data_IF_536010917587
#
_entry.id   IF_536010917587
#
_cell.length_a   1.000
_cell.length_b   1.000
_cell.length_c   1.000
_cell.angle_alpha   90.00
_cell.angle_beta   90.00
_cell.angle_gamma   90.00
#
_symmetry.space_group_name_H-M   'P 1'
#
loop_
_entity.id
_entity.type
_entity.pdbx_description
1 polymer ?
#
# COMPACT_ATOMS: atom_id res chain seq x y z
N UNK A 1 -23.27 -11.08 28.01
CA UNK A 1 -22.02 -11.71 27.93
C UNK A 1 -21.77 -11.34 26.44
N UNK A 2 -21.77 -10.01 26.06
CA UNK A 2 -21.42 -10.25 24.62
C UNK A 2 -20.11 -11.16 23.87
N UNK A 3 -20.72 -12.09 23.35
CA UNK A 3 -20.10 -12.70 22.58
C UNK A 3 -18.72 -11.92 21.64
N UNK A 4 -17.62 -12.32 21.52
CA UNK A 4 -16.57 -11.33 20.60
C UNK A 4 -17.34 -12.42 19.70
N UNK A 5 -17.51 -11.30 18.22
CA UNK A 5 -17.63 -11.51 17.02
C UNK A 5 -16.89 -10.97 15.92
N UNK A 6 -16.65 -10.74 14.60
CA UNK A 6 -16.09 -10.41 13.56
C UNK A 6 -16.12 -8.87 13.02
N UNK A 7 -17.39 -9.05 13.38
CA UNK A 7 -18.09 -7.18 13.65
C UNK A 7 -17.15 -6.68 14.33
N UNK A 8 -16.74 -7.36 16.12
CA UNK A 8 -16.06 -6.67 16.47
C UNK A 8 -14.63 -5.89 16.54
N UNK A 9 -14.05 -7.31 15.47
CA UNK A 9 -12.80 -6.82 15.30
C UNK A 9 -13.14 -5.69 13.83
N UNK A 10 -13.91 -5.61 13.32
CA UNK A 10 -14.07 -5.00 11.85
C UNK A 10 -13.96 -3.36 12.58
N UNK A 11 -15.13 -3.11 13.87
CA UNK A 11 -15.30 -1.88 13.91
C UNK A 11 -14.01 -1.21 14.84
N UNK A 12 -13.42 -2.33 15.45
CA UNK A 12 -11.87 -1.67 16.25
C UNK A 12 -10.23 -1.51 15.04
N UNK A 13 -10.63 -2.37 14.02
CA UNK A 13 -9.97 -2.15 12.19
C UNK A 13 -10.69 -0.75 12.10
N UNK A 14 -11.81 -0.12 11.68
CA UNK A 14 -11.65 0.68 11.44
C UNK A 14 -11.54 2.48 12.40
N UNK A 15 -12.10 1.92 13.43
CA UNK A 15 -11.45 2.94 14.64
C UNK A 15 -10.52 3.36 14.22
N UNK A 16 -8.92 2.22 14.23
CA UNK A 16 -7.69 2.68 14.43
C UNK A 16 -7.55 3.20 12.76
N UNK A 17 -8.46 2.84 11.89
CA UNK A 17 -7.76 3.87 10.34
C UNK A 17 -8.85 4.89 10.77
N UNK A 18 -9.73 5.36 10.97
CA UNK A 18 -10.45 6.91 11.29
C UNK A 18 -9.07 7.32 12.49
N UNK A 19 -8.70 6.37 13.21
CA UNK A 19 -7.23 7.56 13.88
C UNK A 19 -6.04 7.87 13.20
N UNK A 20 -5.99 7.47 12.29
CA UNK A 20 -5.05 7.62 10.95
C UNK A 20 -5.23 8.64 10.46
N UNK A 21 -6.43 9.41 10.01
CA UNK A 21 -7.65 10.13 9.44
C UNK A 21 -7.52 9.84 8.18
N UNK A 22 -8.01 8.47 8.12
CA UNK A 22 -8.96 7.64 7.25
C UNK A 22 -10.45 8.14 7.26
N UNK A 23 -11.03 8.74 6.35
CA UNK A 23 -12.36 8.53 6.43
C UNK A 23 -13.26 7.20 6.77
N UNK A 24 -14.15 7.20 7.11
CA UNK A 24 -14.83 5.59 7.58
C UNK A 24 -16.31 5.69 6.62
N UNK A 25 -16.52 4.50 5.47
CA UNK A 25 -18.02 4.72 5.45
C UNK A 25 -18.21 3.39 5.00
N UNK A 26 -19.59 2.90 5.29
CA UNK A 26 -20.59 1.44 4.97
C UNK A 26 -20.44 1.28 3.58
N UNK A 27 -19.63 0.58 2.90
CA UNK A 27 -20.14 0.13 1.89
C UNK A 27 -21.44 0.60 0.70
N UNK A 28 -22.25 -0.54 1.87
CA UNK A 28 -23.58 -0.24 1.21
C UNK A 28 -24.46 0.66 1.06
N UNK A 29 -24.00 2.08 1.45
CA UNK A 29 -24.25 3.44 1.40
C UNK A 29 -23.75 4.10 0.25
N UNK A 30 -23.01 3.71 -0.40
CA UNK A 30 -22.14 4.60 -1.75
C UNK A 30 -22.86 3.59 -2.90
N UNK A 31 -23.18 2.53 -2.75
CA UNK A 31 -23.93 1.69 -3.93
C UNK A 31 -24.63 2.60 -4.56
N UNK A 32 -25.17 1.86 -6.06
CA UNK A 32 -25.58 2.90 -7.32
C UNK A 32 -27.09 2.95 -6.79
N UNK A 33 -27.70 3.82 -6.50
CA UNK A 33 -28.89 4.14 -6.62
C UNK A 33 -29.32 4.61 -4.62
N UNK A 34 -28.26 4.92 -3.81
CA UNK A 34 -28.32 5.83 -2.67
C UNK A 34 -28.10 6.96 -2.50
N UNK A 35 -29.04 7.63 -1.34
CA UNK A 35 -28.52 8.67 -1.20
C UNK A 35 -26.87 9.42 -1.86
N UNK A 36 -26.33 8.86 -1.00
CA UNK A 36 -24.35 9.03 -0.96
C UNK A 36 -24.02 7.95 -1.88
N UNK A 37 -24.45 7.31 -3.11
CA UNK A 37 -23.80 6.96 -4.01
C UNK A 37 -22.90 7.42 -4.67
N UNK A 38 -21.37 6.39 -4.39
CA UNK A 38 -20.28 6.66 -5.33
C UNK A 38 -19.87 5.97 -6.18
N UNK A 39 -21.05 4.89 -6.32
CA UNK A 39 -20.86 3.63 -7.41
C UNK A 39 -22.28 3.75 -8.54
N UNK A 40 -22.02 3.53 -9.92
CA UNK A 40 -22.95 3.93 -10.82
C UNK A 40 -23.26 2.41 -11.48
N UNK A 41 -22.71 1.36 -11.33
CA UNK A 41 -23.47 -0.05 -11.96
C UNK A 41 -23.99 -0.35 -10.66
N UNK A 42 -25.38 -0.80 -11.17
CA UNK A 42 -26.67 -1.20 -9.71
C UNK A 42 -25.73 -2.78 -9.50
N UNK A 43 -24.95 -3.33 -10.06
CA UNK A 43 -24.72 -4.64 -10.29
C UNK A 43 -23.20 -5.09 -9.53
N UNK A 44 -22.64 -3.73 -9.11
CA UNK A 44 -21.06 -3.91 -8.15
C UNK A 44 -20.21 -4.41 -8.98
N UNK A 45 -20.37 -3.75 -10.16
CA UNK A 45 -19.16 -3.83 -11.37
C UNK A 45 -17.82 -3.09 -11.33
N UNK A 46 -17.93 -1.94 -10.46
CA UNK A 46 -17.19 -0.48 -10.07
C UNK A 46 -16.73 -0.83 -9.43
N UNK A 47 -14.96 -1.19 -9.15
CA UNK A 47 -14.35 -1.21 -8.25
C UNK A 47 -13.28 0.13 -8.00
N UNK A 48 -13.23 0.90 -8.88
CA UNK A 48 -13.28 2.53 -8.39
C UNK A 48 -13.86 2.87 -8.66
N UNK A 49 -13.48 4.17 -7.22
CA UNK A 49 -14.20 5.28 -7.31
C UNK A 49 -14.61 6.24 -8.04
N UNK A 50 -14.99 6.41 -9.29
CA UNK A 50 -14.59 7.16 -10.42
C UNK A 50 -14.74 8.57 -9.92
N UNK A 51 -15.36 9.30 -9.42
CA UNK A 51 -15.48 10.32 -8.78
C UNK A 51 -14.27 10.94 -8.09
N UNK A 52 -14.42 10.23 -7.18
CA UNK A 52 -12.55 10.64 -6.37
C UNK A 52 -11.61 10.40 -7.45
N UNK A 53 -11.35 9.77 -8.51
CA UNK A 53 -10.54 9.17 -8.96
C UNK A 53 -9.85 10.73 -9.81
N UNK A 54 -10.86 11.00 -10.68
CA UNK A 54 -11.09 12.20 -11.09
C UNK A 54 -10.87 13.62 -10.38
N UNK A 55 -11.41 14.00 -9.52
CA UNK A 55 -11.38 14.68 -8.14
C UNK A 55 -9.86 14.87 -7.92
N UNK A 56 -9.01 13.73 -7.68
CA UNK A 56 -7.39 13.46 -7.51
C UNK A 56 -6.61 13.77 -8.71
N UNK A 57 -6.97 12.95 -9.73
CA UNK A 57 -6.04 13.72 -11.24
C UNK A 57 -6.29 14.75 -11.76
N UNK A 58 -7.03 15.46 -11.52
CA UNK A 58 -7.56 16.98 -11.42
C UNK A 58 -6.72 17.93 -10.33
N UNK A 59 -6.94 17.53 -9.05
CA UNK A 59 -6.30 18.53 -8.30
C UNK A 59 -4.28 18.25 -8.05
N UNK A 60 -4.34 17.12 -8.43
CA UNK A 60 -2.45 16.59 -8.39
C UNK A 60 -2.23 16.92 -9.56
N UNK A 61 -2.78 17.14 -10.66
CA UNK A 61 -2.32 17.64 -11.91
C UNK A 61 -2.95 19.00 -12.74
N UNK A 62 -3.17 19.71 -12.14
CA UNK A 62 -3.36 21.71 -12.25
C UNK A 62 -3.09 21.85 -13.54
N UNK A 63 -2.14 21.91 -13.77
CA UNK A 63 -1.23 21.95 -15.27
C UNK A 63 -2.20 21.00 -16.36
N UNK A 64 -2.06 20.12 -15.90
CA UNK A 64 -2.63 19.18 -17.40
C UNK A 64 -4.53 19.81 -17.84
N UNK A 65 -4.60 19.56 -19.18
CA UNK A 65 -6.04 19.52 -19.85
C UNK A 65 -6.72 18.48 -19.49
N UNK A 66 -8.21 18.95 -19.81
CA UNK A 66 -9.26 17.73 -19.04
C UNK A 66 -9.16 16.39 -19.71
N UNK A 67 -8.79 16.63 -21.22
CA UNK A 67 -8.23 15.17 -22.21
C UNK A 67 -7.28 14.57 -21.68
N UNK A 68 -6.36 15.29 -21.16
CA UNK A 68 -5.26 14.44 -20.91
C UNK A 68 -5.83 13.78 -19.61
N UNK A 69 -6.20 14.38 -18.37
CA UNK A 69 -6.99 14.16 -17.46
C UNK A 69 -7.63 12.32 -17.51
N UNK A 70 -8.79 12.24 -18.32
CA UNK A 70 -9.58 11.51 -18.75
C UNK A 70 -8.70 10.50 -20.10
N UNK A 71 -7.60 10.62 -20.57
CA UNK A 71 -6.83 9.78 -20.74
C UNK A 71 -5.61 8.92 -19.96
N UNK A 72 -5.26 9.38 -18.81
CA UNK A 72 -4.81 9.37 -17.49
C UNK A 72 -5.68 8.18 -17.34
N UNK A 73 -7.28 8.78 -16.66
CA UNK A 73 -8.14 7.96 -16.09
C UNK A 73 -8.46 7.07 -16.64
N UNK A 74 -8.90 6.69 -18.17
CA UNK A 74 -8.90 5.45 -19.00
C UNK A 74 -7.36 4.90 -19.35
N UNK A 75 -6.38 5.21 -19.15
CA UNK A 75 -5.05 3.43 -18.99
C UNK A 75 -4.97 3.22 -17.62
N UNK A 76 -5.18 4.07 -16.30
CA UNK A 76 -5.62 3.48 -15.08
C UNK A 76 -6.65 2.26 -15.32
N UNK A 77 -7.86 2.51 -15.34
CA UNK A 77 -9.10 1.60 -15.32
C UNK A 77 -9.25 0.54 -16.28
N UNK A 78 -8.26 0.99 -17.56
CA UNK A 78 -8.30 0.04 -18.45
C UNK A 78 -7.08 -0.45 -19.37
N UNK A 79 -6.44 -1.17 -18.44
CA UNK A 79 -5.08 -1.62 -18.86
C UNK A 79 -5.10 -3.60 -18.94
N UNK A 80 -5.09 -3.46 -20.79
CA UNK A 80 -5.32 -5.07 -21.02
C UNK A 80 -3.74 -5.59 -21.09
N UNK A 81 -4.01 -6.36 -19.76
CA UNK A 81 -2.75 -7.18 -19.51
C UNK A 81 -2.80 -8.95 -19.19
N UNK A 82 -2.05 -9.81 -19.93
CA UNK A 82 -2.61 -11.30 -19.77
C UNK A 82 -2.48 -11.79 -18.72
N UNK A 83 -2.47 -11.61 -17.69
CA UNK A 83 -2.66 -11.97 -16.06
C UNK A 83 -2.82 -10.45 -15.02
N UNK A 84 -3.90 -10.97 -14.07
CA UNK A 84 -3.54 -10.10 -12.84
C UNK A 84 -1.97 -9.85 -12.38
N UNK A 85 -0.72 -10.30 -12.44
CA UNK A 85 0.13 -9.95 -11.71
C UNK A 85 0.77 -9.27 -12.98
N UNK A 86 0.45 -8.91 -14.08
CA UNK A 86 1.06 -7.94 -15.39
C UNK A 86 0.10 -7.05 -15.18
N UNK A 87 -0.70 -7.01 -15.14
CA UNK A 87 -1.75 -6.32 -14.66
C UNK A 87 -1.56 -4.95 -13.73
N UNK A 88 -1.26 -5.49 -12.51
CA UNK A 88 -0.94 -5.03 -11.38
C UNK A 88 0.59 -4.12 -11.29
N UNK A 89 1.68 -5.12 -12.05
CA UNK A 89 2.81 -4.49 -12.12
C UNK A 89 2.60 -3.12 -13.30
N UNK A 90 2.16 -3.03 -14.17
CA UNK A 90 1.17 -2.21 -14.89
C UNK A 90 0.82 -0.57 -14.49
N UNK A 91 0.06 -1.36 -13.83
CA UNK A 91 -0.60 -0.36 -13.17
C UNK A 91 -0.07 0.61 -11.56
N UNK A 92 1.29 -0.77 -11.06
CA UNK A 92 1.58 -0.01 -9.91
C UNK A 92 2.75 0.86 -10.40
N UNK A 93 3.54 0.70 -11.43
CA UNK A 93 4.71 1.81 -12.23
C UNK A 93 3.55 2.93 -12.18
N UNK A 94 2.02 3.01 -12.91
CA UNK A 94 1.14 4.53 -13.20
C UNK A 94 0.95 5.26 -12.13
N UNK A 95 1.37 4.16 -10.92
CA UNK A 95 1.06 5.13 -9.39
C UNK A 95 2.48 5.72 -9.17
N UNK A 96 3.20 4.66 -9.39
CA UNK A 96 5.00 5.67 -8.64
C UNK A 96 5.04 6.85 -9.67
N UNK A 97 5.17 6.37 -10.95
CA UNK A 97 5.85 7.07 -12.26
C UNK A 97 4.93 8.13 -12.32
N UNK A 98 3.89 8.18 -12.31
CA UNK A 98 2.67 8.92 -13.11
C UNK A 98 2.05 8.03 -14.69
N UNK A 99 0.87 8.30 -14.90
CA UNK A 99 0.42 7.90 -16.29
C UNK A 99 0.69 9.29 -17.55
N UNK A 100 1.65 8.54 -18.06
CA UNK A 100 2.02 9.10 -19.68
C UNK A 100 1.10 9.38 -20.43
N UNK A 101 0.41 10.60 -20.26
CA UNK A 101 -0.55 11.23 -21.65
C UNK A 101 0.39 12.28 -22.80
N UNK A 102 -0.48 12.40 -23.60
CA UNK A 102 -0.37 13.30 -24.92
C UNK A 102 -1.33 14.26 -25.09
N UNK A 103 -1.38 15.49 -24.88
CA UNK A 103 -2.43 16.01 -25.40
C UNK A 103 -1.71 17.60 -26.38
N UNK A 104 -3.17 18.03 -26.99
CA UNK A 104 -2.69 19.22 -27.74
C UNK A 104 -2.78 20.16 -27.11
N UNK A 105 -1.58 21.12 -27.29
CA UNK A 105 -1.07 22.56 -27.04
C UNK A 105 -1.97 23.52 -27.91
N UNK A 106 -2.04 24.95 -27.18
CA UNK A 106 -2.66 26.10 -28.07
C UNK A 106 -2.32 26.16 -29.41
N UNK A 107 -1.20 25.97 -29.56
CA UNK A 107 -0.20 26.18 -30.66
C UNK A 107 -0.11 24.91 -31.95
N UNK A 108 -0.90 24.24 -31.43
CA UNK A 108 -1.08 22.72 -32.36
C UNK A 108 -0.45 21.69 -32.04
N UNK A 109 1.22 21.89 -32.00
CA UNK A 109 2.12 21.09 -30.99
C UNK A 109 1.32 19.89 -29.78
N UNK A 110 1.77 18.60 -29.97
CA UNK A 110 1.74 17.43 -29.45
C UNK A 110 2.66 17.67 -28.09
N UNK A 111 2.10 17.75 -26.74
CA UNK A 111 3.10 18.09 -25.26
C UNK A 111 2.55 16.20 -25.22
N UNK A 112 4.05 16.08 -24.53
CA UNK A 112 3.78 14.29 -23.11
C UNK A 112 3.67 15.15 -21.96
N UNK A 113 3.20 14.19 -21.01
CA UNK A 113 3.63 14.64 -19.55
C UNK A 113 3.18 13.17 -19.00
N UNK A 114 4.09 13.22 -17.53
CA UNK A 114 3.23 12.61 -16.69
C UNK A 114 2.31 13.31 -15.41
N UNK A 115 1.02 11.90 -15.77
CA UNK A 115 -0.35 12.75 -14.78
C UNK A 115 0.07 11.87 -13.71
N UNK A 116 0.54 12.49 -12.20
CA UNK A 116 0.21 11.88 -11.56
C UNK A 116 -0.93 11.58 -10.54
N UNK A 117 -1.03 10.28 -9.97
CA UNK A 117 -1.93 9.65 -8.94
C UNK A 117 -1.87 9.62 -8.02
N UNK A 118 -0.86 9.70 -7.29
CA UNK A 118 -0.38 9.67 -5.31
C UNK A 118 0.25 11.46 -5.75
N UNK A 119 0.13 11.68 -4.17
CA UNK A 119 0.99 12.86 -4.06
C UNK A 119 2.26 11.87 -2.81
N UNK A 120 3.29 11.43 -3.44
CA UNK A 120 4.50 11.07 -2.52
C UNK A 120 4.87 11.92 -1.57
N UNK A 121 4.64 13.38 -1.84
CA UNK A 121 5.90 14.30 -1.57
C UNK A 121 4.63 14.85 -0.14
N UNK A 122 3.59 14.85 -0.40
CA UNK A 122 2.42 15.14 0.83
C UNK A 122 1.25 14.39 0.50
N UNK A 123 1.49 13.50 1.98
CA UNK A 123 0.46 12.57 2.06
C UNK A 123 -0.77 13.51 2.19
N UNK A 124 -1.44 14.28 2.98
CA UNK A 124 -2.53 15.10 3.37
C UNK A 124 -3.02 15.32 1.84
N UNK A 125 -2.58 15.87 0.51
CA UNK A 125 -2.99 15.94 -0.86
C UNK A 125 -4.27 14.88 -1.54
N UNK A 126 -3.53 13.64 -0.70
CA UNK A 126 -4.27 12.40 -0.92
C UNK A 126 -5.66 12.34 -0.62
N UNK A 127 -7.08 11.68 -0.90
CA UNK A 127 -8.11 10.99 -0.74
C UNK A 127 -7.73 9.99 0.00
N UNK A 128 -8.10 9.94 1.48
CA UNK A 128 -7.94 8.47 2.48
C UNK A 128 -8.43 7.92 2.67
N UNK A 129 -9.79 6.68 2.16
CA UNK A 129 -10.83 5.95 2.61
C UNK A 129 -10.45 4.38 2.90
N UNK A 130 -11.16 4.53 4.21
CA UNK A 130 -11.78 2.60 4.37
C UNK A 130 -12.96 2.88 4.25
N UNK A 131 -13.24 1.50 3.46
CA UNK A 131 -14.76 1.09 3.31
C UNK A 131 -14.73 -0.22 3.67
N UNK A 132 -15.96 -0.09 4.40
CA UNK A 132 -16.13 -1.72 4.90
C UNK A 132 -17.30 -2.31 4.25
N UNK A 133 -17.25 -3.82 4.07
CA UNK A 133 -18.35 -4.46 3.53
C UNK A 133 -18.71 -4.29 2.18
N UNK A 134 -17.66 -3.63 1.47
CA UNK A 134 -17.71 -3.25 0.03
C UNK A 134 -17.98 -4.44 -1.08
N UNK A 135 -19.44 -4.72 -1.70
CA UNK A 135 -19.73 -5.84 -2.44
C UNK A 135 -19.41 -5.33 -4.29
N UNK A 136 -18.41 -6.68 -4.48
CA UNK A 136 -17.99 -6.48 -5.72
C UNK A 136 -18.47 -7.43 -6.68
N UNK A 137 -19.05 -7.70 -8.16
CA UNK A 137 -19.51 -8.64 -9.09
C UNK A 137 -18.33 -8.77 -10.06
N UNK A 138 -17.55 -9.91 -10.36
CA UNK A 138 -17.31 -9.94 -11.37
C UNK A 138 -17.26 -11.59 -12.23
N UNK A 139 -18.19 -11.52 -13.28
CA UNK A 139 -18.87 -12.83 -14.18
C UNK A 139 -20.11 -13.21 -13.44
N UNK A 140 -20.07 -14.17 -12.93
CA UNK A 140 -21.26 -15.10 -12.23
C UNK A 140 -20.67 -14.44 -10.46
N UNK A 141 -19.56 -14.03 -9.74
CA UNK A 141 -19.24 -14.31 -9.06
C UNK A 141 -19.28 -12.96 -7.84
N UNK A 142 -19.87 -13.05 -7.08
CA UNK A 142 -19.81 -11.86 -5.54
C UNK A 142 -19.64 -11.91 -4.62
N UNK A 143 -19.00 -11.11 -4.18
CA UNK A 143 -17.45 -11.34 -3.07
C UNK A 143 -17.63 -9.87 -2.33
N UNK A 144 -17.56 -10.11 -0.82
CA UNK A 144 -18.17 -8.76 -0.19
C UNK A 144 -16.69 -8.61 0.79
N UNK A 145 -15.33 -8.12 0.60
CA UNK A 145 -14.01 -8.30 1.22
C UNK A 145 -14.91 -7.27 2.49
N UNK A 146 -14.04 -7.61 3.29
CA UNK A 146 -14.27 -7.16 4.89
C UNK A 146 -14.01 -5.38 4.93
N UNK A 147 -12.79 -5.37 4.85
CA UNK A 147 -12.54 -3.96 4.55
C UNK A 147 -11.86 -3.26 3.57
N UNK A 148 -11.60 -2.38 2.55
CA UNK A 148 -10.86 -2.05 1.48
C UNK A 148 -10.24 -0.56 2.06
N UNK A 149 -9.29 -0.82 1.84
CA UNK A 149 -8.34 1.08 2.06
C UNK A 149 -8.11 1.86 0.87
N UNK A 150 -8.92 2.62 0.19
CA UNK A 150 -8.43 3.78 -0.96
C UNK A 150 -7.58 4.43 -0.75
N UNK A 151 -7.07 4.98 -1.68
CA UNK A 151 -6.37 5.75 -2.33
C UNK A 151 -6.86 6.94 -3.02
N UNK A 152 -7.44 7.59 -3.35
CA UNK A 152 -7.52 8.84 -4.61
C UNK A 152 -8.53 7.74 -5.39
N UNK A 153 -9.08 7.20 -4.68
CA UNK A 153 -10.57 6.18 -5.23
C UNK A 153 -9.90 4.77 -5.60
N UNK A 154 -8.86 4.57 -5.73
CA UNK A 154 -8.43 3.67 -6.03
C UNK A 154 -8.27 2.49 -5.36
N UNK A 155 -8.72 1.19 -5.36
CA UNK A 155 -8.66 0.15 -3.27
C UNK A 155 -6.66 -0.40 -3.73
N UNK A 156 -6.44 0.17 -3.20
CA UNK A 156 -4.85 -0.17 -3.03
C UNK A 156 -4.49 -1.31 -1.89
N UNK A 157 -5.77 -2.00 -0.46
CA UNK A 157 -5.55 -2.70 0.10
C UNK A 157 -6.81 -3.40 0.24
N UNK A 158 -7.07 -4.93 0.43
CA UNK A 158 -7.97 -5.69 0.93
C UNK A 158 -7.24 -6.20 2.42
N UNK A 159 -8.54 -6.32 3.30
CA UNK A 159 -8.43 -6.92 4.60
C UNK A 159 -9.32 -7.75 4.76
N UNK A 160 -9.24 -8.90 5.06
CA UNK A 160 -10.22 -10.15 5.43
C UNK A 160 -10.24 -10.01 7.03
N UNK A 161 -11.03 -10.25 7.92
CA UNK A 161 -10.95 -10.33 9.33
C UNK A 161 -11.62 -11.83 9.59
N UNK A 162 -11.34 -12.71 10.54
CA UNK A 162 -12.26 -13.51 10.98
C UNK A 162 -12.40 -13.32 12.82
N UNK A 163 -13.14 -14.26 13.28
CA UNK A 163 -13.80 -14.12 14.61
C UNK A 163 -12.41 -15.05 15.27
N UNK A 164 -11.28 -14.07 16.36
CA UNK A 164 -10.46 -15.25 17.10
C UNK A 164 -10.99 -16.03 18.27
N UNK A 165 -12.62 -16.01 18.27
CA UNK A 165 -13.45 -16.61 19.32
C UNK A 165 -13.21 -18.18 18.95
N UNK A 166 -13.77 -18.47 17.48
CA UNK A 166 -14.12 -19.81 16.83
C UNK A 166 -12.52 -20.39 16.54
N UNK A 167 -12.13 -21.33 16.82
CA UNK A 167 -11.01 -22.49 17.03
C UNK A 167 -10.86 -22.73 15.85
N UNK A 168 -12.10 -23.11 14.76
CA UNK A 168 -11.95 -23.47 13.31
C UNK A 168 -11.55 -22.03 12.14
N UNK A 169 -11.74 -20.98 12.80
CA UNK A 169 -11.64 -19.47 12.07
C UNK A 169 -10.12 -19.12 12.17
N UNK A 170 -9.61 -19.96 11.84
CA UNK A 170 -7.62 -19.33 11.30
C UNK A 170 -8.08 -18.70 10.94
N UNK A 171 -6.52 -17.38 10.82
CA UNK A 171 -6.27 -16.22 9.97
C UNK A 171 -5.85 -16.70 8.70
N UNK A 172 -5.57 -18.77 8.22
CA UNK A 172 -5.50 -18.98 7.26
C UNK A 172 -6.85 -19.14 6.22
N UNK A 173 -7.67 -18.92 6.67
CA UNK A 173 -9.21 -19.05 5.79
C UNK A 173 -9.49 -17.70 5.22
N UNK A 174 -9.26 -16.74 6.19
CA UNK A 174 -8.99 -15.48 5.12
C UNK A 174 -7.98 -15.12 4.36
N UNK A 175 -6.76 -15.90 4.75
CA UNK A 175 -5.86 -16.08 3.68
C UNK A 175 -6.67 -16.60 2.39
N UNK A 176 -7.46 -18.05 2.48
CA UNK A 176 -7.85 -18.68 1.38
C UNK A 176 -9.18 -17.47 0.80
N UNK A 177 -9.65 -16.87 1.19
CA UNK A 177 -10.63 -15.44 0.96
C UNK A 177 -10.21 -15.09 -0.04
N UNK A 178 -9.06 -14.34 0.15
CA UNK A 178 -8.61 -13.72 -0.49
C UNK A 178 -7.61 -14.46 -1.56
N UNK A 179 -7.50 -15.23 -1.50
CA UNK A 179 -7.06 -16.57 -2.89
C UNK A 179 -8.43 -16.54 -3.89
N UNK A 180 -9.39 -16.64 -3.24
CA UNK A 180 -10.87 -16.77 -4.06
C UNK A 180 -11.15 -15.43 -4.37
N UNK A 181 -10.85 -14.80 -4.10
CA UNK A 181 -11.15 -13.09 -4.66
C UNK A 181 -10.49 -12.85 -5.89
N UNK A 182 -8.95 -13.28 -5.60
CA UNK A 182 -7.92 -12.88 -6.50
C UNK A 182 -8.58 -13.88 -8.01
N UNK A 183 -9.21 -15.14 -8.01
CA UNK A 183 -9.24 -15.98 -8.85
C UNK A 183 -10.87 -15.17 -9.61
N UNK A 184 -11.55 -14.91 -8.32
CA UNK A 184 -13.04 -14.58 -9.16
C UNK A 184 -13.65 -13.23 -9.22
N UNK A 185 -12.78 -12.24 -8.77
CA UNK A 185 -12.92 -10.60 -8.96
C UNK A 185 -11.60 -10.24 -9.21
N UNK A 186 -10.69 -10.68 -9.80
CA UNK A 186 -9.36 -9.78 -10.15
C UNK A 186 -9.67 -8.46 -10.54
N UNK A 187 -10.53 -7.92 -11.22
CA UNK A 187 -10.77 -6.43 -11.50
C UNK A 187 -10.21 -5.86 -10.33
N UNK A 188 -10.66 -6.01 -9.15
CA UNK A 188 -10.08 -5.47 -7.78
C UNK A 188 -8.80 -5.48 -7.00
N UNK A 189 -8.26 -6.37 -7.68
CA UNK A 189 -6.71 -6.34 -7.51
C UNK A 189 -5.68 -5.97 -8.07
N UNK A 190 -6.40 -5.08 -9.35
CA UNK A 190 -5.70 -4.61 -10.71
C UNK A 190 -4.81 -3.37 -9.81
N UNK A 191 -5.35 -2.68 -9.01
CA UNK A 191 -4.51 -1.20 -8.10
C UNK A 191 -4.13 -1.82 -7.09
N UNK A 192 -3.94 -2.95 -6.56
CA UNK A 192 -4.03 -3.91 -5.28
C UNK A 192 -2.40 -3.14 -5.13
N UNK A 193 -1.75 -3.08 -3.83
CA UNK A 193 -0.57 -2.85 -3.10
C UNK A 193 -0.26 -3.92 -2.19
N UNK A 194 -1.56 -4.00 -1.29
CA UNK A 194 -1.21 -4.80 -0.12
C UNK A 194 -2.72 -5.83 0.29
N UNK A 195 -2.28 -6.81 0.90
CA UNK A 195 -3.26 -7.93 1.52
C UNK A 195 -3.11 -7.67 2.98
N UNK A 196 -4.40 -7.93 3.69
CA UNK A 196 -4.01 -8.21 4.87
C UNK A 196 -4.73 -9.17 5.43
N UNK A 197 -4.63 -10.42 6.72
CA UNK A 197 -5.64 -11.05 7.12
C UNK A 197 -5.46 -10.63 9.09
N UNK A 198 -6.76 -11.37 9.49
CA UNK A 198 -6.41 -10.85 10.57
C UNK A 198 -7.57 -11.26 11.93
N UNK A 199 -7.37 -11.84 12.74
CA UNK A 199 -8.59 -12.38 13.73
C UNK A 199 -8.62 -11.18 14.75
N UNK A 200 -7.59 -10.55 14.44
CA UNK A 200 -7.71 -9.11 15.69
C UNK A 200 -6.73 -9.43 16.64
N UNK A 201 -6.36 -10.74 17.05
CA UNK A 201 -5.19 -10.83 18.05
C UNK A 201 -3.72 -11.10 17.04
N UNK A 202 -4.11 -12.23 15.90
CA UNK A 202 -2.70 -11.88 14.89
C UNK A 202 -3.12 -11.85 13.47
N UNK A 203 -2.24 -10.78 13.07
CA UNK A 203 -2.47 -9.86 11.80
C UNK A 203 -0.78 -10.24 11.11
N UNK A 204 -1.32 -10.47 9.56
CA UNK A 204 -0.17 -10.64 9.02
C UNK A 204 -0.52 -9.93 7.64
N UNK A 205 0.60 -9.45 6.96
CA UNK A 205 0.37 -8.49 5.57
C UNK A 205 1.37 -9.58 4.30
N UNK A 206 0.85 -9.22 3.61
CA UNK A 206 1.19 -10.20 2.49
C UNK A 206 0.84 -9.21 0.63
N UNK A 207 1.31 -9.85 -0.37
CA UNK A 207 1.17 -9.55 -2.03
C UNK A 207 0.36 -10.31 -2.33
N UNK A 208 -0.32 -9.71 -3.51
CA UNK A 208 -1.28 -10.74 -4.56
C UNK A 208 -0.27 -12.32 -5.01
N UNK A 209 -0.96 -13.15 -5.22
CA UNK A 209 -0.20 -14.05 -5.64
C UNK A 209 0.86 -14.23 -4.83
N UNK A 210 1.15 -14.38 -3.56
CA UNK A 210 1.95 -14.67 -2.30
C UNK A 210 1.41 -15.96 -1.82
N UNK A 211 2.02 -17.09 -1.34
CA UNK A 211 1.37 -18.13 -0.13
C UNK A 211 1.85 -17.93 0.94
N UNK A 212 0.99 -18.79 1.81
CA UNK A 212 1.00 -18.43 3.13
C UNK A 212 1.91 -17.64 4.01
N UNK A 213 3.68 -18.45 3.46
CA UNK A 213 4.79 -18.81 4.22
C UNK A 213 5.08 -17.04 4.01
N UNK A 214 4.74 -16.10 2.87
CA UNK A 214 5.00 -14.52 2.46
C UNK A 214 4.22 -14.10 3.37
N UNK A 215 3.16 -13.94 3.74
CA UNK A 215 2.06 -13.44 4.68
C UNK A 215 2.89 -13.31 6.25
N UNK A 216 3.68 -12.32 6.26
CA UNK A 216 4.53 -11.82 7.69
C UNK A 216 3.64 -10.74 8.78
N UNK A 217 4.14 -10.90 9.56
CA UNK A 217 3.47 -10.22 10.89
C UNK A 217 4.47 -8.87 10.79
N UNK A 218 3.69 -7.87 11.10
CA UNK A 218 3.77 -6.18 11.15
C UNK A 218 4.44 -5.93 12.82
N UNK A 219 5.58 -5.94 13.32
CA UNK A 219 5.84 -6.22 14.84
C UNK A 219 6.30 -4.74 15.54
N UNK A 220 6.51 -3.84 14.89
CA UNK A 220 6.33 -2.43 15.53
C UNK A 220 5.58 -0.98 14.71
N UNK A 221 5.51 -0.34 15.42
CA UNK A 221 4.32 0.80 14.84
C UNK A 221 5.51 1.70 14.41
N UNK A 222 6.93 2.26 14.96
CA UNK A 222 7.84 3.08 14.64
C UNK A 222 8.87 2.34 14.74
N UNK A 223 9.42 1.09 14.53
CA UNK A 223 10.03 0.43 13.84
C UNK A 223 11.65 0.51 15.50
N UNK A 224 10.82 0.90 16.03
CA UNK A 224 12.20 1.29 17.36
C UNK A 224 12.20 -0.03 17.91
N UNK A 225 11.01 -0.50 18.83
CA UNK A 225 10.88 -1.08 19.47
C UNK A 225 10.08 -2.18 19.27
N UNK A 226 9.98 -3.70 19.27
CA UNK A 226 8.63 -4.30 18.90
C UNK A 226 7.34 -4.56 19.98
N UNK A 227 6.08 -4.05 19.81
CA UNK A 227 5.09 -3.44 20.27
C UNK A 227 4.61 -4.61 21.59
N UNK A 228 4.36 -4.37 22.43
CA UNK A 228 3.61 -4.69 23.57
C UNK A 228 3.16 -5.86 23.41
N UNK A 229 3.26 -7.21 23.75
CA UNK A 229 2.53 -8.84 23.55
C UNK A 229 1.41 -8.52 24.42
N UNK A 230 0.50 -7.28 24.35
CA UNK A 230 -0.69 -7.10 25.15
C UNK A 230 -1.33 -5.60 23.93
N UNK A 231 -1.30 -5.60 22.94
CA UNK A 231 -1.21 -5.18 22.37
C UNK A 231 -1.77 -6.17 20.81
N UNK A 232 -2.92 -5.86 20.41
CA UNK A 232 -3.79 -6.47 19.35
C UNK A 232 -2.32 -6.47 18.00
N UNK A 233 -2.55 -7.32 17.39
CA UNK A 233 -1.55 -7.31 16.36
C UNK A 233 -1.53 -6.55 15.16
N UNK A 234 -3.20 -6.30 14.94
CA UNK A 234 -3.75 -6.08 13.94
C UNK A 234 -3.98 -4.45 14.40
N UNK A 235 -4.05 -3.88 15.59
CA UNK A 235 -3.84 -2.35 16.09
C UNK A 235 -2.06 -2.01 15.12
N UNK A 236 -1.03 -3.00 15.75
CA UNK A 236 0.59 -2.95 15.50
C UNK A 236 0.36 -2.54 14.41
N UNK A 237 -0.27 -3.59 13.00
CA UNK A 237 -0.24 -4.04 11.85
C UNK A 237 -0.83 -2.57 11.31
N UNK A 238 -2.22 -2.03 11.47
CA UNK A 238 -2.83 -0.98 10.80
C UNK A 238 -1.98 0.54 11.39
N UNK A 239 -1.36 0.64 12.64
CA UNK A 239 -0.65 1.61 12.60
C UNK A 239 1.04 1.89 12.39
N UNK A 240 1.12 0.44 12.06
CA UNK A 240 2.10 0.26 11.50
C UNK A 240 2.92 0.43 10.04
N UNK A 241 1.84 -0.44 9.60
CA UNK A 241 1.91 0.40 7.98
C UNK A 241 1.01 0.90 7.22
N UNK A 242 0.02 1.36 7.89
CA UNK A 242 -1.06 2.87 7.12
C UNK A 242 -1.21 3.65 7.96
N UNK A 243 -0.12 4.22 8.85
CA UNK A 243 0.06 5.66 8.51
C UNK A 243 0.60 6.23 7.51
N UNK A 244 -0.35 7.43 6.72
CA UNK A 244 -0.13 7.86 5.28
C UNK A 244 1.46 7.75 4.69
N UNK A 245 2.46 8.55 5.20
CA UNK A 245 3.74 8.31 4.81
C UNK A 245 4.12 6.79 4.90
N UNK A 246 3.93 5.92 5.81
CA UNK A 246 4.89 4.76 5.64
C UNK A 246 4.08 4.30 4.60
N UNK A 247 2.60 4.07 4.47
CA UNK A 247 1.90 3.49 3.38
C UNK A 247 2.38 3.95 1.77
N UNK A 248 2.66 5.32 1.89
CA UNK A 248 3.45 5.89 0.51
C UNK A 248 4.75 5.29 0.18
N UNK A 249 5.54 5.48 1.20
CA UNK A 249 6.57 5.15 1.31
C UNK A 249 6.71 3.48 1.05
N UNK A 250 6.14 2.36 1.32
CA UNK A 250 5.69 1.27 1.04
C UNK A 250 5.70 1.24 -0.49
N UNK A 251 3.95 1.47 -0.74
CA UNK A 251 3.74 1.64 -2.31
C UNK A 251 4.97 2.26 -3.16
N UNK A 252 5.83 3.22 -3.10
CA UNK A 252 6.93 3.49 -3.62
C UNK A 252 8.14 2.84 -3.79
N UNK A 253 8.83 2.63 -2.90
CA UNK A 253 9.85 1.87 -2.51
C UNK A 253 10.15 0.39 -2.16
N UNK A 254 9.01 0.27 -1.63
CA UNK A 254 9.10 -1.55 -1.02
C UNK A 254 8.73 -2.19 -1.46
N UNK A 255 7.83 -2.11 -2.91
CA UNK A 255 7.08 -2.98 -3.65
C UNK A 255 8.11 -3.79 -4.96
N UNK A 256 8.11 -4.67 -5.33
CA UNK A 256 9.40 -5.27 -5.78
C UNK A 256 8.38 -6.55 -7.14
N UNK A 257 8.77 -6.19 -8.50
CA UNK A 257 7.98 -7.34 -9.31
C UNK A 257 9.42 -8.31 -10.00
N UNK A 258 9.34 -9.24 -9.95
CA UNK A 258 10.18 -10.08 -10.05
C UNK A 258 9.69 -11.52 -11.28
N UNK A 259 10.41 -11.08 -12.38
CA UNK A 259 10.50 -12.12 -13.17
C UNK A 259 11.62 -13.37 -13.25
N UNK A 260 10.42 -14.47 -12.32
CA UNK A 260 11.57 -16.24 -12.43
C UNK A 260 11.73 -16.52 -13.68
N UNK A 261 11.55 -16.16 -14.72
CA UNK A 261 12.12 -16.72 -15.55
C UNK A 261 10.51 -17.54 -16.40
N UNK A 262 10.45 -17.47 -18.05
CA UNK A 262 9.53 -18.50 -18.42
C UNK A 262 7.83 -17.65 -18.22
N UNK A 263 7.92 -16.42 -18.03
CA UNK A 263 6.82 -14.85 -18.40
C UNK A 263 6.09 -15.45 -16.90
N UNK A 264 6.60 -16.03 -15.59
CA UNK A 264 6.34 -15.90 -14.08
C UNK A 264 6.76 -14.99 -13.24
N UNK A 265 5.58 -13.92 -13.43
CA UNK A 265 5.71 -12.92 -12.83
C UNK A 265 5.56 -12.96 -11.05
N UNK A 266 6.27 -12.56 -10.40
CA UNK A 266 6.23 -12.21 -8.58
C UNK A 266 6.05 -11.19 -8.10
N UNK A 267 5.04 -10.61 -7.68
CA UNK A 267 4.89 -9.33 -6.94
C UNK A 267 5.50 -9.73 -5.31
N UNK A 268 6.80 -9.07 -4.76
CA UNK A 268 7.20 -9.10 -3.54
C UNK A 268 7.09 -7.67 -3.04
N UNK A 269 6.66 -8.04 -1.33
CA UNK A 269 6.87 -6.55 -0.34
C UNK A 269 7.76 -7.29 0.50
N UNK A 270 8.52 -5.81 0.69
CA UNK A 270 8.99 -5.85 2.42
C UNK A 270 8.62 -6.22 3.47
N UNK A 271 9.16 -7.02 4.36
CA UNK A 271 8.65 -7.05 5.67
C UNK A 271 8.96 -5.68 6.35
N UNK A 272 8.90 -5.75 7.86
CA UNK A 272 8.44 -4.85 8.64
C UNK A 272 10.30 -4.42 8.97
N UNK A 273 10.96 -5.18 9.13
CA UNK A 273 12.72 -5.47 9.46
C UNK A 273 12.85 -4.69 8.61
N UNK A 274 12.92 -5.64 7.04
CA UNK A 274 13.67 -4.71 5.73
C UNK A 274 13.06 -2.74 5.52
N UNK A 275 11.54 -2.84 5.86
CA UNK A 275 11.42 -1.59 5.53
C UNK A 275 12.39 -0.28 6.67
N UNK A 276 12.02 -0.52 7.89
CA UNK A 276 12.85 0.07 8.94
C UNK A 276 14.49 0.29 8.92
N UNK A 277 15.08 -0.95 8.39
CA UNK A 277 16.31 -0.96 8.55
C UNK A 277 16.69 -0.43 7.53
N UNK A 278 16.21 -0.04 5.79
CA UNK A 278 16.49 0.52 5.03
C UNK A 278 16.16 1.95 5.15
N UNK A 279 14.72 2.68 5.40
CA UNK A 279 14.41 4.07 6.12
C UNK A 279 15.48 4.35 6.78
N UNK A 280 15.99 3.87 8.16
CA UNK A 280 16.92 4.40 8.96
C UNK A 280 18.63 4.38 8.10
N UNK A 281 18.80 3.34 7.65
CA UNK A 281 19.99 3.76 6.77
C UNK A 281 19.88 4.62 5.70
N UNK A 282 18.64 5.30 4.82
CA UNK A 282 18.58 6.38 3.93
C UNK A 282 18.51 7.53 4.90
N UNK A 283 18.17 7.43 5.63
CA UNK A 283 18.10 8.84 7.10
C UNK A 283 19.48 9.01 7.39
N UNK A 284 20.08 8.08 7.72
CA UNK A 284 21.77 8.06 7.94
C UNK A 284 22.85 8.28 6.77
N UNK A 285 22.74 8.34 5.49
CA UNK A 285 23.25 8.71 4.43
C UNK A 285 23.04 9.96 4.00
N UNK A 286 21.71 10.33 4.01
CA UNK A 286 21.31 11.64 4.27
C UNK A 286 22.09 12.56 5.52
N UNK A 287 22.12 12.33 6.65
CA UNK A 287 22.91 12.86 7.68
C UNK A 287 24.29 12.94 7.36
N UNK A 288 25.07 12.05 6.80
CA UNK A 288 26.01 11.48 6.82
C UNK A 288 27.03 12.93 5.26
N UNK A 289 25.80 12.97 4.60
CA UNK A 289 26.15 13.96 3.37
C UNK A 289 25.84 15.53 3.28
N UNK A 290 24.83 15.81 4.55
CA UNK A 290 24.66 17.24 4.78
C UNK A 290 26.00 17.54 5.20
N UNK A 291 26.44 18.36 4.26
CA UNK A 291 27.68 18.96 4.20
C UNK A 291 27.43 20.67 4.86
N UNK A 292 27.75 21.41 5.60
CA UNK A 292 28.01 22.30 6.14
C UNK A 292 29.31 22.54 5.31
N UNK A 293 29.37 23.89 5.03
CA UNK A 293 31.00 24.71 4.36
C UNK A 293 31.34 25.06 5.45
N UNK A 294 32.02 24.20 5.77
CA UNK A 294 33.03 24.42 7.15
C UNK A 294 34.26 23.81 6.45
N UNK A 295 35.51 24.04 6.39
CA UNK A 295 36.71 23.35 5.85
C UNK A 295 37.07 22.50 7.33
N UNK A 296 37.04 21.34 7.29
CA UNK A 296 38.00 20.13 8.25
C UNK A 296 38.72 19.12 7.34
N UNK A 297 39.81 19.01 7.96
CA UNK A 297 40.48 17.61 7.49
C UNK A 297 39.88 16.32 8.15
N UNK A 298 40.44 15.50 7.51
CA UNK A 298 40.55 13.78 7.60
C UNK A 298 41.33 13.56 8.68
N UNK A 299 40.42 13.06 9.60
CA UNK A 299 40.71 12.58 11.15
C UNK A 299 40.50 10.60 11.05
N UNK A 300 41.50 10.00 10.91
CA UNK A 300 41.17 8.45 10.70
C UNK A 300 40.13 7.98 11.89
N UNK A 301 39.32 7.52 10.76
CA UNK A 301 37.86 6.87 11.36
C UNK A 301 38.47 5.54 12.33
N UNK A 302 37.84 5.32 13.80
CA UNK A 302 37.60 4.62 14.59
C UNK A 302 36.23 3.55 14.41
N UNK A 303 36.14 2.36 14.19
CA UNK A 303 34.95 1.30 14.27
C UNK A 303 34.89 1.55 15.45
N UNK A 304 33.63 1.11 15.50
CA UNK A 304 32.87 1.48 17.04
C UNK A 304 31.10 0.09 16.50
N UNK A 305 30.81 -0.93 17.50
CA UNK A 305 29.99 -1.92 17.12
C UNK A 305 28.87 -1.38 18.41
N UNK A 306 27.78 -1.25 17.91
CA UNK A 306 26.61 -0.70 18.67
C UNK A 306 25.56 -0.19 17.90
N UNK A 307 24.08 0.07 18.21
CA UNK A 307 22.88 0.74 17.90
C UNK A 307 23.44 2.39 18.51
N UNK A 308 24.56 3.15 17.47
CA UNK A 308 24.52 4.28 17.93
C UNK A 308 23.66 5.32 16.99
N UNK A 309 22.66 5.68 17.94
CA UNK A 309 22.04 6.93 16.50
C UNK A 309 23.05 7.82 16.55
N UNK A 310 23.37 8.81 15.73
CA UNK A 310 23.86 10.27 15.68
C UNK A 310 25.46 9.97 15.64
N UNK A 311 25.42 10.28 14.53
CA UNK A 311 26.95 10.88 13.94
C UNK A 311 26.60 12.48 13.60
N UNK A 312 27.86 13.09 13.47
CA UNK A 312 27.52 14.91 13.74
C UNK A 312 27.24 14.62 11.63
N UNK A 313 26.22 15.75 11.39
CA UNK A 313 25.85 16.09 10.19
C UNK A 313 27.37 16.19 9.59
N UNK A 314 27.32 15.40 8.32
CA UNK A 314 28.39 14.88 7.06
C UNK A 314 29.87 14.63 7.65
N UNK A 315 29.69 13.52 8.94
CA UNK A 315 30.80 12.75 9.17
C UNK A 315 31.26 11.54 8.28
N UNK A 316 30.46 11.97 6.75
CA UNK A 316 31.27 10.18 5.81
C UNK A 316 30.56 8.99 6.77
N UNK A 317 29.94 8.96 7.74
CA UNK A 317 29.82 7.61 8.65
C UNK A 317 28.58 7.35 8.06
N UNK A 318 27.88 6.36 7.68
CA UNK A 318 27.12 5.86 7.22
C UNK A 318 26.59 4.04 7.71
N UNK A 319 25.46 3.71 7.61
CA UNK A 319 24.95 2.56 8.62
C UNK A 319 24.92 1.68 8.09
N UNK A 320 25.56 0.47 8.35
CA UNK A 320 25.83 -0.86 8.03
C UNK A 320 24.58 -1.88 8.23
N UNK A 321 23.82 -2.16 7.22
CA UNK A 321 22.50 -3.22 7.49
C UNK A 321 23.51 -4.46 7.75
N UNK A 322 23.38 -5.74 8.59
CA UNK A 322 23.72 -6.82 8.80
C UNK A 322 22.62 -7.53 8.85
N UNK A 323 21.64 -8.00 8.18
CA UNK A 323 21.00 -9.05 8.10
C UNK A 323 21.08 -10.58 8.59
N UNK A 324 20.50 -11.22 9.13
CA UNK A 324 20.55 -12.67 9.58
C UNK A 324 20.68 -13.57 8.30
N UNK A 325 21.37 -14.68 7.80
CA UNK A 325 21.01 -15.33 6.20
C UNK A 325 19.90 -16.42 6.30
N UNK A 326 18.97 -15.75 5.21
CA UNK A 326 17.84 -16.23 4.51
C UNK A 326 16.56 -15.05 5.12
N UNK A 327 16.93 -14.30 5.70
CA UNK A 327 16.63 -13.26 6.21
C UNK A 327 15.76 -11.94 4.48
N UNK A 328 16.04 -12.35 3.39
CA UNK A 328 15.88 -11.65 2.04
C UNK A 328 16.87 -10.58 1.97
N UNK A 329 18.42 -10.83 2.81
CA UNK A 329 19.33 -9.66 2.11
C UNK A 329 19.07 -9.03 0.63
N UNK A 330 19.08 -9.75 -0.38
CA UNK A 330 19.22 -9.23 -1.65
C UNK A 330 17.95 -8.29 -1.87
N UNK A 331 16.74 -8.97 -1.78
CA UNK A 331 15.57 -7.85 -1.55
C UNK A 331 15.89 -6.47 -0.91
N UNK A 332 16.07 -6.69 0.76
CA UNK A 332 16.95 -5.43 0.80
C UNK A 332 17.93 -4.48 0.22
N UNK A 333 18.74 -4.75 -0.41
CA UNK A 333 19.97 -4.10 -1.03
C UNK A 333 19.14 -3.83 -2.66
N UNK A 334 18.13 -4.05 -2.86
CA UNK A 334 17.46 -3.76 -3.64
C UNK A 334 16.67 -2.63 -3.45
N UNK A 335 16.20 -2.75 -2.07
CA UNK A 335 15.09 -1.19 -1.83
C UNK A 335 15.98 0.10 -1.23
N UNK A 336 17.48 -0.08 -0.88
CA UNK A 336 17.82 1.21 -0.60
C UNK A 336 18.75 1.55 -1.39
#
# INVERSE_FOLDING_TARGET
>A
MDSFTEAVVEDAALVWLESLGYSVIYGPNIAAGEPTAERTDPNYRDVVLEGRLHQALSHLNPDLPPEALDDAYRKLTRTDAASLLAHNRVVHRMLVDGVTVEYRRRDGSIAGAQARVIDFEDPENNDWLAVNQFTVSEGQHTRRPDVLIFVNGLPLVVIELKNAADEDATIWQAWQQLQTYQAEIPSLFATNTALVISDGTEARIGAIGAGKEWFKPWRTVSGKEDASSQTAQLQVLLEGVFEKRRFLDLLRYFIVFEDEGGGRLVKKMAGYHQFHAVNAAMEETLRAIKAHAVQVAETPGQYEAGIQPGGEPGDRRVRVVWPTQGSGKSLTMALY
#
